data_IF_303071732800
#
_entry.id   IF_303071732800
#
_cell.length_a   1.000
_cell.length_b   1.000
_cell.length_c   1.000
_cell.angle_alpha   90.00
_cell.angle_beta   90.00
_cell.angle_gamma   90.00
#
_symmetry.space_group_name_H-M   'P 1'
#
loop_
_entity.id
_entity.type
_entity.pdbx_description
1 polymer ?
#
# COMPACT_ATOMS: atom_id res chain seq x y z
N UNK A 1 -35.99 -11.82 7.94
CA UNK A 1 -34.94 -11.92 7.41
C UNK A 1 -34.50 -11.40 8.74
N UNK A 2 -33.64 -11.73 9.56
CA UNK A 2 -33.08 -11.67 10.60
C UNK A 2 -31.84 -10.87 10.78
N UNK A 3 -31.94 -9.48 11.49
CA UNK A 3 -30.84 -8.84 11.05
C UNK A 3 -29.19 -9.29 11.59
N UNK A 4 -29.10 -10.69 11.99
CA UNK A 4 -28.00 -11.31 12.32
C UNK A 4 -27.51 -11.74 10.95
N UNK A 5 -28.82 -12.39 10.09
CA UNK A 5 -28.02 -12.68 8.46
C UNK A 5 -27.49 -11.96 7.65
N UNK A 6 -28.07 -10.21 7.74
CA UNK A 6 -27.30 -9.44 7.21
C UNK A 6 -26.01 -9.19 7.43
N UNK A 7 -25.49 -9.23 8.80
CA UNK A 7 -24.31 -8.80 9.12
C UNK A 7 -23.28 -10.00 8.61
N UNK A 8 -24.02 -11.29 8.29
CA UNK A 8 -23.17 -12.39 8.39
C UNK A 8 -22.75 -11.80 6.60
N UNK A 9 -23.79 -11.90 5.78
CA UNK A 9 -23.34 -11.44 4.61
C UNK A 9 -22.29 -10.11 4.29
N UNK A 10 -22.48 -9.12 5.05
CA UNK A 10 -21.80 -7.85 4.82
C UNK A 10 -20.54 -8.33 5.78
N UNK A 11 -19.94 -9.36 6.32
CA UNK A 11 -18.92 -9.96 6.44
C UNK A 11 -18.23 -10.48 5.62
N UNK A 12 -18.75 -11.45 5.07
CA UNK A 12 -18.69 -12.29 3.84
C UNK A 12 -18.21 -11.06 2.95
N UNK A 13 -18.95 -10.39 2.12
CA UNK A 13 -18.86 -9.36 1.22
C UNK A 13 -17.39 -8.17 1.78
N UNK A 14 -17.73 -7.85 2.60
CA UNK A 14 -15.86 -7.29 2.72
C UNK A 14 -14.89 -8.53 2.65
N UNK A 15 -14.90 -9.77 3.21
CA UNK A 15 -14.18 -11.17 3.00
C UNK A 15 -13.57 -11.02 1.74
N UNK A 16 -14.93 -11.07 1.17
CA UNK A 16 -14.77 -11.51 -0.09
C UNK A 16 -13.99 -10.08 -1.63
N UNK A 17 -14.25 -9.39 -1.03
CA UNK A 17 -13.65 -7.77 -1.61
C UNK A 17 -12.14 -7.80 -1.41
N UNK A 18 -12.26 -7.77 -0.15
CA UNK A 18 -10.38 -8.05 0.27
C UNK A 18 -9.35 -8.94 0.03
N UNK A 19 -10.26 -10.58 -0.95
CA UNK A 19 -9.52 -11.72 -0.92
C UNK A 19 -8.71 -12.25 0.13
N UNK A 20 -8.65 -11.71 1.07
CA UNK A 20 -7.67 -12.23 2.26
C UNK A 20 -7.95 -13.43 2.98
N UNK A 21 -8.35 -14.37 1.83
CA UNK A 21 -8.31 -15.97 1.80
C UNK A 21 -7.37 -17.02 1.42
N UNK A 22 -6.38 -16.22 0.24
CA UNK A 22 -6.00 -17.20 -0.54
C UNK A 22 -4.07 -15.78 -0.84
N UNK A 23 -3.10 -16.76 -0.51
CA UNK A 23 -1.87 -15.97 -1.11
C UNK A 23 -2.32 -15.70 -2.68
N UNK A 24 -2.40 -14.69 -2.60
CA UNK A 24 -2.30 -13.84 -4.02
C UNK A 24 -1.62 -13.18 -4.58
N UNK A 25 -0.75 -14.07 -6.05
CA UNK A 25 0.41 -13.43 -6.57
C UNK A 25 0.63 -11.95 -6.55
N UNK A 26 -0.66 -11.21 -6.42
CA UNK A 26 -0.99 -9.70 -6.70
C UNK A 26 -0.06 -9.11 -5.31
N UNK A 27 -0.38 -9.88 -4.12
CA UNK A 27 -0.18 -9.45 -2.74
C UNK A 27 1.38 -10.30 -2.21
N UNK A 28 2.06 -10.78 -3.65
CA UNK A 28 3.20 -11.24 -3.03
C UNK A 28 3.96 -10.28 -3.14
N UNK A 29 5.03 -9.93 -2.10
CA UNK A 29 5.58 -9.03 -1.44
C UNK A 29 6.69 -8.32 -2.68
N UNK A 30 6.99 -9.37 -4.00
CA UNK A 30 7.63 -9.25 -5.05
C UNK A 30 6.83 -8.36 -6.44
N UNK A 31 5.18 -8.88 -6.27
CA UNK A 31 4.53 -8.08 -6.88
C UNK A 31 4.10 -6.27 -6.25
N UNK A 32 3.86 -6.31 -5.17
CA UNK A 32 3.85 -4.66 -4.29
C UNK A 32 5.11 -4.26 -4.21
N UNK A 33 6.30 -4.99 -4.28
CA UNK A 33 7.69 -4.30 -4.64
C UNK A 33 7.75 -3.54 -5.90
N UNK A 34 7.17 -3.61 -6.83
CA UNK A 34 6.92 -3.60 -8.32
C UNK A 34 5.99 -2.35 -8.59
N UNK A 35 4.67 -2.63 -8.04
CA UNK A 35 4.05 -1.65 -8.21
C UNK A 35 3.11 -0.91 -7.11
N UNK A 36 3.89 -1.13 -6.14
CA UNK A 36 3.37 0.05 -5.37
C UNK A 36 2.79 1.34 -5.60
N UNK A 37 1.53 1.75 -5.68
CA UNK A 37 1.49 3.07 -5.87
C UNK A 37 1.78 4.21 -4.85
N UNK A 38 2.25 3.56 -3.70
CA UNK A 38 2.49 4.57 -2.44
C UNK A 38 4.40 4.55 -2.17
N UNK A 39 4.78 3.93 -3.58
CA UNK A 39 6.57 4.03 -3.44
C UNK A 39 7.09 5.53 -3.67
N UNK A 40 5.82 6.39 -4.19
CA UNK A 40 6.68 7.81 -4.20
C UNK A 40 6.53 8.71 -2.94
N UNK A 41 5.53 8.20 -2.17
CA UNK A 41 5.35 8.73 -1.34
C UNK A 41 5.86 9.03 0.30
N UNK A 42 5.99 9.54 0.85
CA UNK A 42 6.84 9.98 2.36
C UNK A 42 5.73 10.68 3.21
N UNK A 43 6.26 9.90 4.50
CA UNK A 43 5.81 10.53 5.42
C UNK A 43 6.86 11.62 6.19
N UNK A 44 6.86 13.46 6.67
CA UNK A 44 7.84 13.49 7.24
C UNK A 44 6.33 14.74 7.83
N UNK A 45 7.03 15.07 9.51
CA UNK A 45 6.53 15.83 9.94
C UNK A 45 4.70 16.31 10.09
N UNK A 46 4.36 14.57 10.09
CA UNK A 46 2.56 14.82 10.17
C UNK A 46 1.81 14.36 8.79
N UNK A 47 2.69 15.08 8.00
CA UNK A 47 2.37 15.20 6.62
C UNK A 47 3.06 13.75 5.10
N UNK A 48 1.83 13.94 4.64
CA UNK A 48 2.48 12.51 3.31
C UNK A 48 2.66 13.33 2.37
N UNK A 49 3.62 13.47 1.60
CA UNK A 49 4.27 14.29 0.27
C UNK A 49 5.15 13.39 -0.18
N UNK A 50 4.56 13.94 -1.76
CA UNK A 50 5.26 13.08 -3.04
C UNK A 50 6.43 13.50 -3.37
N UNK A 51 7.16 12.25 -3.15
CA UNK A 51 8.99 12.62 -3.59
C UNK A 51 9.35 13.63 -4.85
N UNK A 52 8.27 13.17 -6.05
CA UNK A 52 8.10 14.17 -6.97
C UNK A 52 8.27 15.15 -6.83
N UNK A 53 7.52 16.18 -5.80
CA UNK A 53 7.26 17.57 -5.21
C UNK A 53 8.38 18.53 -4.53
N UNK A 54 9.32 16.97 -4.06
CA UNK A 54 10.50 17.64 -3.50
C UNK A 54 11.49 18.65 -4.33
N UNK A 55 12.28 19.13 -3.65
CA UNK A 55 13.42 19.62 -4.43
C UNK A 55 14.47 18.92 -5.01
N UNK A 56 15.13 18.91 -5.97
CA UNK A 56 15.56 17.66 -6.55
C UNK A 56 16.90 17.25 -5.90
N UNK A 57 17.59 18.13 -4.92
CA UNK A 57 18.79 17.62 -3.91
C UNK A 57 18.30 16.94 -3.02
N UNK A 58 17.18 17.18 -2.39
CA UNK A 58 16.49 15.92 -1.51
C UNK A 58 15.78 14.43 -2.32
N UNK A 59 15.19 14.30 -3.36
CA UNK A 59 14.92 13.74 -4.12
C UNK A 59 16.19 12.53 -4.31
N UNK A 60 17.21 13.27 -4.54
CA UNK A 60 18.76 12.52 -4.87
C UNK A 60 19.02 11.71 -3.83
N UNK A 61 19.03 12.48 -2.73
CA UNK A 61 19.59 11.97 -0.97
C UNK A 61 18.51 10.65 -1.03
N UNK A 62 17.03 10.75 -0.97
CA UNK A 62 16.28 9.89 -0.80
C UNK A 62 16.68 8.78 -1.60
N UNK A 63 16.82 9.16 -2.56
CA UNK A 63 17.07 7.65 -3.76
C UNK A 63 18.43 7.17 -3.67
N UNK A 64 19.40 7.85 -3.40
CA UNK A 64 20.71 7.08 -2.81
C UNK A 64 20.28 6.26 -1.77
N UNK A 65 19.64 6.97 -0.56
CA UNK A 65 19.52 6.33 0.43
C UNK A 65 18.81 4.75 0.47
N UNK A 66 17.90 5.01 -0.61
CA UNK A 66 16.77 3.09 -0.37
C UNK A 66 18.43 2.35 -1.58
N UNK A 67 18.71 3.11 -2.65
CA UNK A 67 20.05 2.27 -3.65
C UNK A 67 20.57 1.90 -2.72
N UNK A 68 21.19 2.12 -0.87
CA UNK A 68 22.11 1.20 -0.27
C UNK A 68 21.34 0.27 0.71
N UNK A 69 20.15 0.37 0.44
CA UNK A 69 19.52 -1.10 1.50
C UNK A 69 19.49 -2.31 0.94
N UNK A 70 19.84 -2.12 -0.12
CA UNK A 70 19.99 -4.08 -0.97
C UNK A 70 21.10 -4.42 -0.41
#
# INVERSE_FOLDING_TARGET
MKQRDKDLIEQRMQKLMFKMRYWDKEFSTTHMQKSNPLSNLLMMDEMIVDIRSLPPDIQEYIRQKEGRKK
#
